data_IF_612856568897
#
_entry.id   IF_612856568897
#
_cell.length_a   1.000
_cell.length_b   1.000
_cell.length_c   1.000
_cell.angle_alpha   90.00
_cell.angle_beta   90.00
_cell.angle_gamma   90.00
#
_symmetry.space_group_name_H-M   'P 1'
#
loop_
_entity.id
_entity.type
_entity.pdbx_description
1 polymer ?
#
# COMPACT_ATOMS: atom_id res chain seq x y z
N UNK A 1 1.94 -4.12 15.82
CA UNK A 1 0.87 -4.48 16.13
C UNK A 1 0.79 -4.88 14.52
N UNK A 2 0.33 -6.74 14.42
CA UNK A 2 0.21 -7.34 13.33
C UNK A 2 -0.34 -6.40 12.24
N UNK A 3 0.23 -6.71 11.10
CA UNK A 3 -0.30 -6.37 10.15
C UNK A 3 -1.01 -7.01 9.43
N UNK A 4 -2.52 -6.91 9.46
CA UNK A 4 -3.56 -7.79 8.72
C UNK A 4 -3.02 -7.88 7.02
N UNK A 5 -3.39 -9.57 6.67
CA UNK A 5 -3.28 -9.54 5.11
C UNK A 5 -4.56 -8.39 4.48
N UNK A 6 -4.45 -8.08 3.47
CA UNK A 6 -5.74 -6.92 2.93
C UNK A 6 -6.79 -8.18 2.51
N UNK A 7 -6.22 -9.24 2.08
CA UNK A 7 -7.48 -10.62 1.73
C UNK A 7 -8.73 -10.58 3.09
N UNK A 8 -8.11 -10.49 4.33
CA UNK A 8 -8.85 -10.88 5.27
C UNK A 8 -9.90 -9.55 5.47
N UNK A 9 -9.67 -8.47 4.53
CA UNK A 9 -10.66 -7.19 4.97
C UNK A 9 -11.85 -7.64 4.34
N UNK A 10 -12.88 -6.57 5.13
CA UNK A 10 -14.21 -6.89 3.87
C UNK A 10 -13.86 -6.34 2.24
N UNK A 11 -14.17 -7.50 1.91
CA UNK A 11 -14.23 -7.15 0.17
C UNK A 11 -14.80 -5.50 -0.35
N UNK A 12 -15.47 -4.70 0.37
CA UNK A 12 -15.87 -3.64 0.28
C UNK A 12 -14.61 -2.30 0.62
N UNK A 13 -13.39 -3.42 1.24
CA UNK A 13 -12.63 -2.12 1.60
C UNK A 13 -11.36 -2.32 1.04
N UNK A 14 -10.87 -3.63 0.25
CA UNK A 14 -9.97 -3.86 -0.41
C UNK A 14 -9.50 -3.20 -1.64
N UNK A 15 -8.22 -2.64 -2.14
CA UNK A 15 -8.55 -1.59 -2.80
C UNK A 15 -8.69 -2.01 -4.18
N UNK A 16 -8.43 -3.57 -4.59
CA UNK A 16 -8.48 -3.67 -6.02
C UNK A 16 -10.32 -3.76 -6.26
N UNK A 17 -10.67 -4.37 -5.33
CA UNK A 17 -12.56 -4.80 -5.42
C UNK A 17 -13.42 -3.57 -5.45
N UNK A 18 -12.52 -2.30 -4.72
CA UNK A 18 -13.29 -1.31 -4.42
C UNK A 18 -13.17 -0.25 -6.17
N UNK A 19 -11.63 -0.45 -6.33
CA UNK A 19 -11.47 -0.11 -7.55
C UNK A 19 -12.26 -0.49 -8.72
N UNK A 20 -12.62 -1.45 -8.98
CA UNK A 20 -13.50 -2.50 -10.09
C UNK A 20 -14.84 -1.60 -9.64
N UNK A 21 -15.23 -1.76 -8.36
CA UNK A 21 -16.60 -1.08 -8.16
C UNK A 21 -16.79 0.29 -8.42
N UNK A 22 -16.04 0.82 -8.22
CA UNK A 22 -16.53 1.97 -7.48
C UNK A 22 -15.35 3.04 -8.24
N UNK A 23 -14.46 2.87 -9.24
CA UNK A 23 -13.66 3.60 -10.13
C UNK A 23 -12.60 4.11 -8.96
N UNK A 24 -11.54 4.26 -9.61
CA UNK A 24 -10.17 5.10 -9.23
C UNK A 24 -10.07 6.26 -8.03
N UNK A 25 -11.35 7.35 -8.44
CA UNK A 25 -11.94 8.46 -8.17
C UNK A 25 -12.47 7.70 -6.48
N UNK A 26 -12.93 7.07 -6.07
CA UNK A 26 -13.37 6.73 -4.60
C UNK A 26 -12.32 6.29 -3.96
N UNK A 27 -11.25 6.01 -4.21
CA UNK A 27 -9.94 5.52 -3.96
C UNK A 27 -8.41 6.53 -3.20
N UNK A 28 -7.98 6.45 -2.17
CA UNK A 28 -6.97 7.30 -1.96
C UNK A 28 -5.88 7.05 -2.65
N UNK A 29 -4.71 8.01 -2.26
CA UNK A 29 -3.29 7.94 -3.09
C UNK A 29 -2.56 6.29 -2.50
N UNK A 30 -2.64 6.05 -1.34
CA UNK A 30 -2.62 4.50 -0.51
C UNK A 30 -3.41 3.62 -1.14
N UNK A 31 -4.29 3.54 -1.27
CA UNK A 31 -4.98 2.42 -2.10
C UNK A 31 -4.52 2.10 -3.31
N UNK A 32 -4.60 3.05 -3.89
CA UNK A 32 -3.69 3.16 -5.55
C UNK A 32 -2.38 2.50 -5.48
N UNK A 33 -1.38 3.39 -4.30
CA UNK A 33 -0.24 2.67 -4.51
C UNK A 33 -0.05 1.42 -3.79
N UNK A 34 -0.93 0.64 -3.16
CA UNK A 34 -0.76 -0.33 -2.58
C UNK A 34 -1.32 -1.39 -3.55
N UNK A 35 -2.55 -1.31 -5.12
CA UNK A 35 -2.66 -1.90 -5.55
C UNK A 35 -1.47 -2.26 -6.54
N UNK A 36 -0.66 -0.92 -6.62
CA UNK A 36 0.69 -0.59 -7.50
C UNK A 36 2.16 -1.75 -7.04
N UNK A 37 1.96 -1.61 -5.65
CA UNK A 37 2.84 -2.80 -4.67
C UNK A 37 2.69 -3.65 -5.07
N UNK A 38 1.31 -4.18 -5.22
CA UNK A 38 1.09 -5.99 -5.04
C UNK A 38 1.04 -6.97 -4.09
N UNK A 39 2.15 -6.61 -3.31
CA UNK A 39 2.56 -7.36 -2.24
C UNK A 39 3.31 -6.52 -1.05
N UNK A 40 2.78 -6.88 -0.18
CA UNK A 40 3.61 -6.17 1.20
C UNK A 40 4.88 -7.26 1.45
N UNK A 41 5.64 -6.42 2.75
CA UNK A 41 7.13 -6.73 3.03
C UNK A 41 6.87 -8.23 4.16
N UNK A 42 7.40 -9.29 3.78
CA UNK A 42 7.23 -10.37 4.90
C UNK A 42 5.56 -10.47 5.32
N UNK A 43 4.75 -10.50 4.77
CA UNK A 43 3.19 -11.06 4.66
C UNK A 43 3.16 -12.44 4.53
N UNK A 44 3.78 -13.13 3.50
CA UNK A 44 4.14 -14.32 2.97
C UNK A 44 4.44 -15.22 3.90
N UNK A 45 5.43 -14.92 5.10
CA UNK A 45 5.87 -15.77 5.49
C UNK A 45 5.28 -16.12 6.92
N UNK A 46 5.10 -17.06 7.39
CA UNK A 46 4.73 -17.54 8.56
C UNK A 46 5.76 -17.40 9.90
N UNK A 47 5.53 -16.70 10.87
CA UNK A 47 6.90 -16.19 11.86
C UNK A 47 7.13 -14.75 11.78
N UNK A 48 6.88 -14.07 10.33
CA UNK A 48 7.94 -12.55 10.19
C UNK A 48 7.01 -11.68 10.47
N UNK A 49 6.84 -10.55 11.32
CA UNK A 49 6.40 -9.66 11.35
C UNK A 49 6.17 -8.88 9.85
N UNK A 50 5.09 -9.09 8.92
CA UNK A 50 5.01 -8.24 7.67
C UNK A 50 4.39 -6.81 7.89
N UNK A 51 4.00 -6.08 6.87
CA UNK A 51 3.43 -4.95 6.26
C UNK A 51 2.73 -5.20 5.11
N UNK A 52 1.81 -5.07 5.38
CA UNK A 52 0.79 -5.15 4.26
C UNK A 52 0.89 -4.20 3.20
N UNK A 53 0.68 -4.25 1.87
CA UNK A 53 0.82 -3.23 0.70
C UNK A 53 0.03 -1.93 0.87
N UNK A 54 -0.66 -1.58 1.96
CA UNK A 54 -1.65 -0.86 2.19
C UNK A 54 -0.65 0.13 3.44
N UNK A 55 -0.37 -0.42 4.48
CA UNK A 55 0.69 0.06 5.13
C UNK A 55 2.16 0.27 4.18
N UNK A 56 2.35 0.05 3.69
CA UNK A 56 4.14 0.43 2.98
C UNK A 56 3.53 1.38 2.25
N UNK A 57 2.58 1.30 1.40
CA UNK A 57 2.29 2.60 0.69
C UNK A 57 1.79 3.95 1.46
N UNK A 58 0.78 3.80 2.54
CA UNK A 58 1.28 5.00 3.50
C UNK A 58 2.29 5.10 4.27
N UNK A 59 3.22 4.10 4.39
CA UNK A 59 4.54 5.25 5.11
C UNK A 59 5.76 5.37 3.88
N UNK A 60 5.47 4.75 2.57
CA UNK A 60 6.04 5.86 1.62
C UNK A 60 5.57 7.02 1.61
N UNK A 61 4.25 7.12 1.48
CA UNK A 61 3.55 8.80 0.88
C UNK A 61 4.06 9.22 2.37
N UNK A 62 4.13 9.03 3.71
CA UNK A 62 3.77 9.21 4.74
C UNK A 62 5.91 10.22 3.97
N UNK A 63 6.58 9.46 3.84
CA UNK A 63 8.42 9.70 4.11
C UNK A 63 8.73 10.36 2.92
N UNK A 64 7.99 10.31 1.88
CA UNK A 64 7.66 11.43 0.60
C UNK A 64 6.87 12.33 0.97
N UNK A 65 6.13 13.09 1.28
CA UNK A 65 5.20 14.02 2.08
C UNK A 65 4.12 13.80 0.33
N UNK A 66 3.88 12.84 0.15
CA UNK A 66 2.98 12.46 -0.64
C UNK A 66 3.35 12.46 -2.18
N UNK A 67 2.23 11.56 -3.57
CA UNK A 67 2.97 11.54 -4.73
C UNK A 67 3.67 12.19 -5.21
N UNK A 68 3.48 13.79 -5.59
CA UNK A 68 4.42 14.36 -6.05
C UNK A 68 6.09 14.48 -5.36
N UNK A 69 6.18 14.05 -4.21
CA UNK A 69 7.60 14.48 -3.51
C UNK A 69 8.08 12.91 -3.58
N UNK A 70 7.54 11.64 -3.80
CA UNK A 70 7.51 10.47 -4.30
C UNK A 70 8.19 10.65 -5.90
N UNK A 71 7.27 11.42 -6.61
CA UNK A 71 7.73 11.63 -8.08
C UNK A 71 9.11 12.23 -8.26
N UNK A 72 9.56 13.17 -7.87
CA UNK A 72 10.64 13.71 -6.77
C UNK A 72 11.89 13.20 -6.29
N UNK A 73 11.67 12.05 -6.20
CA UNK A 73 12.60 11.26 -4.94
C UNK A 73 13.65 10.64 -6.25
N UNK A 74 14.81 10.69 -5.57
CA UNK A 74 16.16 9.96 -6.23
C UNK A 74 15.65 7.87 -6.05
N UNK A 75 16.82 7.28 -6.96
CA UNK A 75 16.70 5.84 -6.64
C UNK A 75 17.37 5.85 -5.13
N UNK A 76 18.35 6.25 -5.06
CA UNK A 76 19.13 6.31 -3.61
C UNK A 76 17.45 7.15 -2.40
N UNK A 77 16.75 7.52 -2.41
CA UNK A 77 16.24 8.43 -1.27
C UNK A 77 15.10 6.87 -0.92
N UNK A 78 14.96 5.80 -2.26
CA UNK A 78 14.67 4.51 -2.06
C UNK A 78 14.78 3.41 -1.35
N UNK A 79 16.25 3.55 -1.94
CA UNK A 79 16.67 2.63 -1.19
C UNK A 79 17.31 2.18 0.23
N UNK A 80 16.55 2.94 1.39
CA UNK A 80 16.55 3.19 2.57
C UNK A 80 16.13 1.90 3.72
#
# INVERSE_FOLDING_TARGET
>A
MSSERIRSWPTKERPRERLIAEGPERLTDADLLAIILRIGSGTSREGVPGTNAYEAALSILRDFRGLRGLDRARIHDLLK
#
